data_IF_983489453694
#
_entry.id   IF_983489453694
#
_cell.length_a   1.000
_cell.length_b   1.000
_cell.length_c   1.000
_cell.angle_alpha   90.00
_cell.angle_beta   90.00
_cell.angle_gamma   90.00
#
_symmetry.space_group_name_H-M   'P 1'
#
loop_
_entity.id
_entity.type
_entity.pdbx_description
1 polymer ?
#
# COMPACT_ATOMS: atom_id res chain seq x y z
N UNK A 1 -17.47 -8.73 10.59
CA UNK A 1 -16.60 -7.71 9.87
C UNK A 1 -16.32 -8.64 8.72
N UNK A 2 -15.95 -7.74 7.22
CA UNK A 2 -15.86 -8.48 6.18
C UNK A 2 -14.12 -8.23 5.93
N UNK A 3 -13.63 -8.85 5.20
CA UNK A 3 -12.47 -9.11 4.72
C UNK A 3 -12.32 -8.00 3.38
N UNK A 4 -12.25 -7.45 3.30
CA UNK A 4 -12.02 -5.98 1.48
C UNK A 4 -10.86 -6.89 0.30
N UNK A 5 -10.76 -7.68 -0.87
CA UNK A 5 -10.02 -7.93 -1.40
C UNK A 5 -9.94 -7.14 -2.52
N UNK A 6 -9.03 -5.91 -2.36
CA UNK A 6 -8.75 -4.97 -3.29
C UNK A 6 -8.17 -5.33 -4.44
N UNK A 7 -8.61 -4.58 -5.53
CA UNK A 7 -8.21 -5.16 -6.61
C UNK A 7 -7.93 -4.10 -7.68
N UNK A 8 -6.40 -3.74 -8.04
CA UNK A 8 -5.63 -2.54 -8.33
C UNK A 8 -6.34 -1.88 -9.72
N UNK A 9 -5.90 -0.37 -9.39
CA UNK A 9 -6.03 0.11 -10.43
C UNK A 9 -5.02 0.07 -11.07
N UNK A 10 -4.40 -0.45 -12.44
CA UNK A 10 -3.49 -0.59 -13.50
C UNK A 10 -3.21 0.64 -14.35
N UNK A 11 -1.71 1.13 -13.70
CA UNK A 11 -1.19 2.29 -15.41
C UNK A 11 0.09 1.76 -16.27
N UNK A 12 -0.60 2.25 -16.76
CA UNK A 12 0.85 1.46 -18.11
C UNK A 12 1.62 3.16 -18.48
N UNK A 13 3.04 2.76 -18.28
CA UNK A 13 3.56 3.70 -19.06
C UNK A 13 5.15 3.44 -19.66
N UNK A 14 5.51 3.92 -20.52
CA UNK A 14 6.78 3.65 -21.34
C UNK A 14 8.15 2.90 -20.49
N UNK A 15 7.81 2.98 -19.44
CA UNK A 15 8.95 2.62 -18.02
C UNK A 15 8.42 1.01 -17.57
N UNK A 16 6.96 0.98 -17.91
CA UNK A 16 6.52 -0.70 -17.37
C UNK A 16 7.39 -1.65 -17.81
N UNK A 17 7.00 -3.02 -17.13
CA UNK A 17 7.68 -4.13 -17.20
C UNK A 17 6.51 -5.28 -17.53
N UNK A 18 6.97 -6.46 -17.43
CA UNK A 18 6.12 -7.53 -17.12
C UNK A 18 5.83 -8.15 -15.93
N UNK A 19 6.09 -7.92 -14.98
CA UNK A 19 6.47 -9.11 -13.78
C UNK A 19 5.75 -8.32 -12.53
N UNK A 20 4.86 -7.45 -12.93
CA UNK A 20 3.09 -7.75 -12.25
C UNK A 20 2.42 -8.39 -12.68
N UNK A 21 2.39 -9.12 -13.81
CA UNK A 21 1.25 -9.47 -14.28
C UNK A 21 1.91 -10.82 -14.53
N UNK A 22 2.89 -11.46 -14.84
CA UNK A 22 3.64 -12.85 -14.64
C UNK A 22 4.12 -13.35 -13.86
N UNK A 23 4.67 -12.67 -12.73
CA UNK A 23 4.92 -12.94 -10.93
C UNK A 23 4.28 -12.72 -9.84
N UNK A 24 3.09 -11.39 -10.01
CA UNK A 24 2.54 -11.27 -9.20
C UNK A 24 0.63 -11.28 -9.10
N UNK A 25 0.84 -12.33 -10.81
CA UNK A 25 -0.94 -12.49 -10.98
C UNK A 25 -1.86 -11.43 -10.89
N UNK A 26 -1.40 -10.02 -11.05
CA UNK A 26 -2.19 -8.99 -11.55
C UNK A 26 -2.83 -9.20 -12.99
N UNK A 27 -3.90 -9.05 -12.79
CA UNK A 27 -4.70 -9.21 -14.16
C UNK A 27 -4.44 -7.27 -14.61
N UNK A 28 -4.17 -7.33 -15.79
CA UNK A 28 -4.55 -6.26 -16.27
C UNK A 28 -4.94 -6.44 -18.26
N UNK A 29 -5.77 -5.34 -18.57
CA UNK A 29 -5.80 -5.65 -20.24
C UNK A 29 -4.61 -5.35 -20.78
N UNK A 30 -4.08 -4.29 -20.07
CA UNK A 30 -2.47 -3.49 -20.89
C UNK A 30 -1.13 -4.18 -20.31
N UNK A 31 -0.21 -4.13 -21.85
CA UNK A 31 0.98 -4.93 -21.10
C UNK A 31 1.94 -3.34 -22.15
N UNK A 32 2.69 -3.15 -21.80
CA UNK A 32 3.24 -3.46 -20.36
C UNK A 32 2.54 -2.64 -18.93
N UNK A 33 2.68 -3.31 -17.55
CA UNK A 33 2.44 -2.68 -16.66
C UNK A 33 3.08 -2.29 -15.90
N UNK A 34 3.28 -1.02 -15.71
CA UNK A 34 4.10 -0.39 -14.61
C UNK A 34 3.85 0.15 -13.63
N UNK A 35 2.67 -0.02 -13.28
CA UNK A 35 2.27 0.64 -11.50
C UNK A 35 0.41 -0.33 -11.14
N UNK A 36 0.57 -1.11 -10.38
CA UNK A 36 -0.80 -1.46 -9.67
C UNK A 36 -0.67 -0.77 -8.37
N UNK A 37 -1.91 -0.29 -8.49
CA UNK A 37 -2.43 1.22 -7.22
C UNK A 37 -3.16 -0.33 -6.63
N UNK A 38 -2.40 -1.08 -5.30
CA UNK A 38 -3.49 -2.37 -4.75
C UNK A 38 -3.81 -1.59 -3.52
N UNK A 39 -3.48 -0.34 -3.27
CA UNK A 39 -4.64 0.57 -2.09
C UNK A 39 -4.63 2.00 -2.43
N UNK A 40 -6.23 2.30 -2.97
CA UNK A 40 -6.03 3.99 -3.76
C UNK A 40 -7.41 4.38 -3.88
N UNK A 41 -7.59 5.19 -3.01
CA UNK A 41 -9.01 6.12 -3.10
C UNK A 41 -9.03 7.50 -4.11
N UNK A 42 -7.66 7.56 -4.90
CA UNK A 42 -7.43 8.85 -5.41
C UNK A 42 -7.63 9.16 -7.00
N UNK A 43 -8.59 9.98 -7.53
CA UNK A 43 -9.18 9.86 -8.87
C UNK A 43 -8.48 9.67 -10.07
N UNK A 44 -7.04 9.50 -10.07
CA UNK A 44 -6.44 9.39 -11.35
C UNK A 44 -6.41 7.76 -11.07
N UNK A 45 -6.50 7.23 -10.16
CA UNK A 45 -6.50 5.89 -9.96
C UNK A 45 -7.21 4.74 -8.85
N UNK A 46 -8.11 5.29 -8.85
CA UNK A 46 -9.32 4.24 -7.60
C UNK A 46 -9.22 3.07 -7.91
N UNK A 47 -8.96 2.39 -6.84
CA UNK A 47 -8.82 1.08 -7.05
C UNK A 47 -10.43 0.18 -6.44
N UNK A 48 -10.71 -1.00 -6.95
CA UNK A 48 -12.19 -1.64 -6.21
C UNK A 48 -11.93 -2.23 -5.46
N UNK A 49 -12.84 -2.55 -4.66
CA UNK A 49 -12.89 -3.02 -3.31
C UNK A 49 -14.06 -4.23 -3.71
N UNK A 50 -13.96 -5.28 -3.08
CA UNK A 50 -14.62 -6.30 -3.28
C UNK A 50 -14.97 -7.17 -1.92
N UNK A 51 -16.15 -7.29 -1.35
CA UNK A 51 -16.15 -8.80 0.05
C UNK A 51 -16.79 -9.69 -0.29
N UNK A 52 -16.03 -11.32 -0.01
CA UNK A 52 -16.69 -12.35 -0.04
C UNK A 52 -17.66 -12.78 0.74
N UNK A 53 -19.03 -12.79 -0.41
CA UNK A 53 -20.02 -13.49 1.13
C UNK A 53 -19.75 -15.04 1.02
N UNK A 54 -18.62 -15.39 1.01
CA UNK A 54 -18.09 -17.00 1.42
C UNK A 54 -18.77 -16.92 3.35
N UNK A 55 -19.78 -16.09 3.88
CA UNK A 55 -20.25 -16.86 5.44
C UNK A 55 -21.52 -17.94 5.13
N UNK A 56 -21.12 -19.08 4.02
CA UNK A 56 -21.83 -20.13 3.97
C UNK A 56 -21.25 -21.00 3.62
N UNK A 57 -19.96 -21.23 4.25
CA UNK A 57 -19.56 -23.01 4.84
C UNK A 57 -20.29 -23.36 6.44
N UNK A 58 -21.61 -23.93 6.21
CA UNK A 58 -22.55 -24.70 6.94
C UNK A 58 -21.48 -26.14 6.93
N UNK A 59 -20.91 -26.30 7.60
CA UNK A 59 -20.81 -28.01 8.05
C UNK A 59 -22.09 -28.59 8.19
N UNK A 60 -21.71 -29.92 7.20
CA UNK A 60 -22.72 -30.94 7.24
C UNK A 60 -23.61 -30.62 6.57
N UNK A 61 -24.14 -30.95 5.56
CA UNK A 61 -25.10 -31.78 4.36
C UNK A 61 -24.70 -32.81 3.55
N UNK A 62 -25.21 -34.28 4.21
CA UNK A 62 -24.56 -35.43 3.50
C UNK A 62 -25.86 -35.16 2.26
N UNK A 63 -25.15 -35.81 0.93
CA UNK A 63 -26.06 -36.04 -0.35
C UNK A 63 -27.76 -36.51 -0.21
N UNK A 64 -28.26 -35.84 -0.91
CA UNK A 64 -29.21 -36.27 -1.66
C UNK A 64 -29.37 -35.54 -3.38
N UNK A 65 -29.62 -36.27 -4.00
CA UNK A 65 -30.08 -36.05 -5.05
C UNK A 65 -31.16 -35.74 -5.71
N UNK A 66 -31.26 -34.47 -6.35
CA UNK A 66 -32.80 -34.06 -6.58
C UNK A 66 -32.32 -32.83 -7.58
N UNK A 67 -32.56 -33.61 -9.20
CA UNK A 67 -33.32 -32.85 -10.30
C UNK A 67 -33.55 -31.41 -10.72
N UNK A 68 -32.61 -30.93 -11.91
CA UNK A 68 -32.25 -29.77 -12.69
C UNK A 68 -33.60 -29.44 -12.93
N UNK A 69 -33.99 -27.49 -12.74
CA UNK A 69 -34.79 -26.91 -13.72
C UNK A 69 -33.57 -26.11 -13.42
N UNK A 70 -33.94 -25.83 -15.20
CA UNK A 70 -32.33 -24.35 -15.91
C UNK A 70 -33.56 -23.44 -15.99
N UNK A 71 -33.15 -22.32 -15.59
CA UNK A 71 -33.56 -21.14 -16.29
C UNK A 71 -32.20 -20.02 -16.17
N UNK A 72 -31.06 -20.31 -17.14
CA UNK A 72 -30.26 -19.29 -17.81
C UNK A 72 -30.04 -18.20 -17.77
N UNK A 73 -29.54 -16.87 -16.81
CA UNK A 73 -29.06 -15.93 -17.03
C UNK A 73 -27.81 -15.45 -17.87
N UNK A 74 -28.23 -16.03 -19.41
CA UNK A 74 -26.70 -16.21 -20.14
C UNK A 74 -25.87 -13.89 -19.38
N UNK A 75 -25.06 -14.16 -18.71
CA UNK A 75 -23.60 -13.22 -19.35
C UNK A 75 -23.29 -13.25 -20.07
N UNK A 76 -22.90 -12.09 -20.85
CA UNK A 76 -22.15 -12.14 -22.32
C UNK A 76 -20.86 -11.98 -21.74
N UNK A 77 -20.12 -12.49 -22.03
CA UNK A 77 -17.96 -12.61 -22.25
C UNK A 77 -17.98 -11.93 -22.89
N UNK A 78 -17.07 -10.53 -22.19
CA UNK A 78 -16.71 -9.00 -22.83
C UNK A 78 -16.33 -8.03 -21.59
N UNK A 79 -16.45 -8.19 -20.83
CA UNK A 79 -15.87 -6.98 -19.31
C UNK A 79 -15.24 -8.02 -18.32
N UNK A 80 -13.55 -8.79 -18.35
CA UNK A 80 -12.94 -9.60 -17.40
C UNK A 80 -12.41 -8.36 -16.58
N UNK A 81 -12.89 -7.22 -15.79
CA UNK A 81 -12.32 -6.42 -15.37
C UNK A 81 -13.67 -5.52 -14.11
N UNK A 82 -13.85 -6.07 -13.77
CA UNK A 82 -15.19 -5.27 -12.94
C UNK A 82 -15.80 -5.96 -11.92
N UNK A 83 -15.30 -6.54 -10.86
CA UNK A 83 -15.65 -7.43 -9.80
C UNK A 83 -15.45 -6.38 -9.02
N UNK A 84 -15.81 -5.75 -7.41
CA UNK A 84 -15.93 -4.87 -6.99
C UNK A 84 -16.81 -3.61 -6.90
N UNK A 85 -17.08 -2.30 -6.03
CA UNK A 85 -17.14 -1.09 -5.79
C UNK A 85 -16.20 -0.15 -6.33
N UNK A 86 -16.22 1.17 -6.22
CA UNK A 86 -14.86 1.86 -6.65
C UNK A 86 -14.43 1.55 -4.80
N UNK A 87 -13.42 1.79 -4.47
CA UNK A 87 -12.96 1.57 -2.90
C UNK A 87 -13.18 3.62 -2.36
N UNK A 88 -12.96 4.42 -3.31
CA UNK A 88 -13.36 5.84 -2.67
C UNK A 88 -15.53 5.73 -2.50
N UNK A 89 -15.77 5.49 -3.41
CA UNK A 89 -16.90 5.46 -3.15
C UNK A 89 -17.76 4.53 -1.90
N UNK A 90 -16.79 3.17 -1.55
CA UNK A 90 -17.06 2.60 -0.35
C UNK A 90 -16.78 3.48 0.58
N UNK A 91 -15.51 4.12 0.69
CA UNK A 91 -14.91 4.75 2.25
C UNK A 91 -16.11 6.26 2.17
N UNK A 92 -16.45 7.07 1.50
CA UNK A 92 -17.35 7.50 1.00
C UNK A 92 -18.91 7.10 2.11
N UNK A 93 -19.37 6.25 1.55
CA UNK A 93 -20.79 5.27 2.07
C UNK A 93 -20.21 4.91 3.47
N UNK A 94 -18.76 4.61 3.90
CA UNK A 94 -18.47 3.71 5.12
C UNK A 94 -17.86 4.63 5.61
N UNK A 95 -17.63 6.12 6.34
CA UNK A 95 -16.63 6.72 6.81
C UNK A 95 -15.79 6.26 8.10
N UNK A 96 -16.72 5.18 8.74
CA UNK A 96 -16.15 4.46 10.18
C UNK A 96 -14.64 3.88 9.34
N UNK A 97 -14.98 3.46 8.05
CA UNK A 97 -14.32 2.51 7.98
C UNK A 97 -12.26 2.62 8.08
N UNK A 98 -12.47 3.84 7.72
CA UNK A 98 -10.92 4.71 7.86
C UNK A 98 -10.28 4.62 9.31
N UNK A 99 -11.47 4.49 10.63
CA UNK A 99 -11.10 4.58 11.90
C UNK A 99 -11.06 6.36 12.37
N UNK A 100 -11.34 6.27 13.82
CA UNK A 100 -10.88 8.06 14.21
C UNK A 100 -9.67 8.67 13.35
N UNK A 101 -8.31 7.96 13.75
CA UNK A 101 -7.22 8.54 13.04
C UNK A 101 -7.25 9.15 12.01
N UNK A 102 -8.40 8.14 10.91
CA UNK A 102 -8.49 8.38 9.40
C UNK A 102 -9.31 9.46 9.30
N UNK A 103 -10.45 9.67 10.05
CA UNK A 103 -11.10 11.33 10.06
C UNK A 103 -10.58 11.43 10.20
N UNK A 104 -9.28 12.26 10.66
CA UNK A 104 -8.51 13.74 11.20
C UNK A 104 -8.12 14.27 9.48
N UNK A 105 -7.92 13.73 8.49
CA UNK A 105 -7.17 13.58 7.27
C UNK A 105 -8.97 14.04 6.11
N UNK A 106 -8.46 15.13 5.25
CA UNK A 106 -9.47 15.60 4.70
C UNK A 106 -9.82 14.68 3.62
N UNK A 107 -9.30 13.92 3.48
CA UNK A 107 -9.15 12.53 2.14
C UNK A 107 -8.49 11.74 2.93
N UNK A 108 -9.02 10.28 2.19
CA UNK A 108 -8.14 9.14 2.55
C UNK A 108 -6.50 9.24 2.86
N UNK A 109 -5.66 9.38 4.05
CA UNK A 109 -4.40 9.48 3.37
C UNK A 109 -3.69 8.76 3.00
N UNK A 110 -3.71 7.54 2.62
CA UNK A 110 -2.69 6.53 2.34
C UNK A 110 -2.84 5.96 1.00
N UNK A 111 -1.82 5.55 -0.08
CA UNK A 111 -1.70 5.23 -1.28
C UNK A 111 -0.69 4.03 -1.05
N UNK A 112 -0.71 2.82 -1.87
CA UNK A 112 -0.09 1.98 -1.79
C UNK A 112 0.37 1.47 -3.35
N UNK A 113 1.48 1.41 -4.16
CA UNK A 113 1.10 0.82 -5.30
C UNK A 113 2.54 -0.53 -5.23
N UNK A 114 2.72 -1.29 -6.50
CA UNK A 114 3.57 -1.82 -6.94
C UNK A 114 4.00 -1.22 -7.99
N UNK A 115 5.24 -1.29 -8.05
CA UNK A 115 5.66 -0.75 -9.41
C UNK A 115 6.90 -1.57 -10.07
N UNK A 116 6.92 -1.75 -11.14
CA UNK A 116 7.72 -2.86 -11.88
C UNK A 116 8.37 -1.74 -13.20
N UNK A 117 9.41 -1.35 -12.59
CA UNK A 117 10.45 0.06 -13.59
C UNK A 117 11.71 -0.99 -14.47
N UNK A 118 11.19 -1.39 -15.36
CA UNK A 118 11.22 -2.38 -16.34
C UNK A 118 12.83 -1.56 -16.79
N UNK A 119 12.46 0.12 -16.88
CA UNK A 119 13.32 1.40 -17.71
C UNK A 119 13.51 2.34 -16.19
N UNK A 120 14.69 2.64 -16.20
CA UNK A 120 14.49 4.19 -15.45
C UNK A 120 12.98 5.01 -15.62
N UNK A 121 12.46 5.46 -14.02
CA UNK A 121 11.51 6.33 -14.19
C UNK A 121 12.26 7.56 -14.19
N UNK A 122 11.54 9.08 -14.51
CA UNK A 122 12.15 10.52 -14.73
C UNK A 122 12.71 10.73 -12.96
N UNK A 123 13.85 11.60 -12.90
CA UNK A 123 13.97 11.84 -11.84
C UNK A 123 13.21 13.37 -11.53
N UNK A 124 12.71 13.35 -9.87
CA UNK A 124 11.42 14.10 -10.02
C UNK A 124 11.89 14.49 -8.32
N UNK A 125 11.03 15.30 -7.91
CA UNK A 125 10.62 15.92 -6.37
C UNK A 125 9.48 16.03 -6.36
N UNK A 126 8.66 15.87 -4.52
CA UNK A 126 7.41 15.75 -4.65
C UNK A 126 7.49 17.13 -3.85
N UNK A 127 6.04 18.22 -3.68
CA UNK A 127 6.18 18.87 -2.72
C UNK A 127 5.49 18.30 -1.36
N UNK A 128 5.81 18.91 -0.27
CA UNK A 128 5.14 18.84 1.06
C UNK A 128 3.59 19.56 0.96
N UNK A 129 2.74 19.21 2.38
CA UNK A 129 1.40 19.74 2.29
C UNK A 129 1.24 21.23 2.36
N UNK A 130 1.70 21.59 2.57
CA UNK A 130 1.56 22.88 2.87
C UNK A 130 1.91 24.17 1.30
N UNK A 131 2.37 22.93 0.70
CA UNK A 131 3.08 23.70 -0.80
C UNK A 131 1.87 23.16 -1.79
N UNK A 132 1.33 21.74 -1.66
CA UNK A 132 0.76 21.00 -2.31
C UNK A 132 -1.14 21.18 -2.05
N UNK A 133 -1.40 21.45 -0.94
CA UNK A 133 -2.60 21.75 -0.32
C UNK A 133 -3.43 22.98 -0.80
N UNK A 134 -2.12 24.37 -0.91
CA UNK A 134 -2.34 25.65 -1.28
C UNK A 134 -2.63 25.95 -2.60
N UNK A 135 -1.94 25.12 -3.38
CA UNK A 135 -1.63 25.65 -4.61
C UNK A 135 -2.19 24.26 -5.60
N UNK A 136 -2.01 23.37 -5.47
CA UNK A 136 -2.57 21.80 -5.99
C UNK A 136 -4.25 21.33 -5.87
N UNK A 137 -4.73 21.58 -4.31
CA UNK A 137 -5.77 21.31 -3.89
C UNK A 137 -5.68 19.84 -3.34
N UNK A 138 -4.41 18.99 -3.68
CA UNK A 138 -4.38 17.72 -2.84
C UNK A 138 -2.86 17.45 -1.60
N UNK A 139 -2.39 16.73 -1.63
CA UNK A 139 -1.60 15.82 -0.40
C UNK A 139 -0.45 16.85 -0.97
N UNK A 140 0.80 16.94 -0.63
CA UNK A 140 2.39 16.64 -0.70
C UNK A 140 2.60 14.87 -1.27
N UNK A 141 3.67 14.80 -1.19
CA UNK A 141 3.82 13.23 -1.56
C UNK A 141 5.70 12.99 -0.27
N UNK A 142 4.94 12.14 0.59
CA UNK A 142 6.06 11.78 1.76
C UNK A 142 6.11 10.00 1.17
N UNK A 143 6.89 9.43 0.66
CA UNK A 143 6.78 8.00 0.64
C UNK A 143 7.69 7.11 1.15
N UNK A 144 7.74 6.20 1.11
CA UNK A 144 8.58 5.02 1.68
C UNK A 144 8.77 3.78 0.43
N UNK A 145 9.82 2.93 0.13
CA UNK A 145 9.99 1.87 -1.20
C UNK A 145 10.64 1.06 0.02
N UNK A 146 9.75 -0.20 -0.70
CA UNK A 146 10.49 -1.73 -0.34
C UNK A 146 10.93 -2.27 -1.50
N UNK A 147 12.42 -2.55 -1.52
CA UNK A 147 12.70 -3.27 -3.32
C UNK A 147 12.04 -4.44 -2.70
N UNK A 148 11.34 -5.11 -3.55
CA UNK A 148 11.64 -6.73 -3.47
C UNK A 148 12.34 -7.51 -4.38
N UNK A 149 12.42 -6.87 -5.98
CA UNK A 149 13.41 -7.50 -7.29
C UNK A 149 14.48 -6.52 -7.35
N UNK A 150 15.78 -7.06 -7.93
CA UNK A 150 15.97 -5.92 -8.73
C UNK A 150 17.08 -6.74 -9.46
N UNK A 151 16.90 -6.03 -11.15
CA UNK A 151 18.40 -6.84 -12.06
C UNK A 151 19.52 -6.54 -11.42
N UNK A 152 20.91 -7.21 -11.70
CA UNK A 152 22.23 -6.59 -11.65
C UNK A 152 22.77 -5.54 -12.17
N UNK A 153 23.28 -4.72 -10.90
CA UNK A 153 23.67 -3.29 -10.78
C UNK A 153 22.58 -2.47 -10.95
N UNK A 154 21.11 -2.52 -10.70
CA UNK A 154 20.12 -1.50 -10.32
C UNK A 154 20.94 -1.22 -9.49
N UNK A 155 20.07 0.37 -9.26
CA UNK A 155 20.18 1.80 -8.32
C UNK A 155 19.29 2.38 -8.22
N UNK A 156 19.46 3.22 -7.37
CA UNK A 156 18.30 4.59 -7.22
C UNK A 156 19.21 5.52 -7.64
N UNK A 157 18.46 6.90 -7.86
CA UNK A 157 18.96 7.89 -7.35
C UNK A 157 18.77 8.66 -6.32
N UNK A 158 18.70 8.78 -4.72
CA UNK A 158 18.50 9.57 -3.63
C UNK A 158 19.51 10.46 -3.17
N UNK A 159 18.50 11.90 -3.47
CA UNK A 159 18.87 13.49 -3.13
C UNK A 159 20.62 13.82 -3.59
N UNK A 160 20.57 14.56 -3.27
CA UNK A 160 22.17 15.17 -3.63
C UNK A 160 23.44 14.70 -3.10
N UNK A 161 24.62 15.19 -3.30
CA UNK A 161 25.77 14.43 -3.20
C UNK A 161 26.56 15.42 -1.82
N UNK A 162 25.83 16.80 -2.60
CA UNK A 162 26.36 17.77 -1.80
C UNK A 162 24.90 18.89 -1.79
N UNK A 163 25.75 20.12 -1.12
CA UNK A 163 24.98 21.20 -0.75
C UNK A 163 25.05 22.36 -2.52
N UNK A 164 23.69 22.22 -3.47
CA UNK A 164 24.07 23.06 -4.25
C UNK A 164 23.56 23.87 -4.10
N UNK A 165 23.69 25.32 -4.93
CA UNK A 165 22.99 26.26 -5.26
C UNK A 165 21.88 26.21 -6.29
N UNK A 166 20.87 26.99 -6.36
CA UNK A 166 19.61 26.66 -7.38
C UNK A 166 20.42 27.19 -8.62
N UNK A 167 21.50 27.82 -9.32
CA UNK A 167 21.76 27.92 -10.53
C UNK A 167 22.99 27.12 -10.59
N UNK A 168 23.46 26.15 -9.79
CA UNK A 168 24.17 24.89 -10.40
C UNK A 168 23.60 23.89 -10.79
N UNK A 169 21.98 23.69 -9.79
CA UNK A 169 21.00 22.96 -10.46
C UNK A 169 20.73 22.93 -12.05
N UNK A 170 20.16 24.71 -11.98
CA UNK A 170 19.68 24.90 -13.39
C UNK A 170 20.65 24.46 -14.41
N UNK A 171 21.58 25.20 -14.09
CA UNK A 171 22.87 24.48 -14.98
C UNK A 171 22.70 23.10 -15.68
N UNK A 172 22.93 22.42 -14.47
CA UNK A 172 23.09 21.31 -14.56
C UNK A 172 21.90 20.58 -15.31
N UNK A 173 20.49 21.36 -15.27
CA UNK A 173 19.29 20.79 -16.17
C UNK A 173 19.41 21.26 -17.58
N UNK A 174 20.09 22.11 -17.60
CA UNK A 174 19.94 23.12 -18.90
C UNK A 174 21.39 22.42 -19.94
N UNK A 175 22.33 21.77 -19.32
CA UNK A 175 23.44 20.99 -19.93
C UNK A 175 23.19 19.57 -20.16
N UNK A 176 22.04 19.00 -19.62
CA UNK A 176 21.73 17.83 -19.69
C UNK A 176 22.61 16.84 -18.83
N UNK A 177 23.15 17.36 -17.61
CA UNK A 177 23.39 16.43 -16.70
C UNK A 177 23.41 16.69 -15.64
N UNK A 178 22.25 16.68 -15.00
CA UNK A 178 21.48 17.01 -14.04
C UNK A 178 21.49 15.64 -12.81
N UNK A 179 21.59 14.26 -13.57
CA UNK A 179 22.44 13.07 -12.64
C UNK A 179 23.31 13.05 -11.90
N UNK A 180 24.44 13.98 -12.76
CA UNK A 180 25.90 13.78 -11.76
C UNK A 180 25.62 14.22 -10.19
N UNK A 181 24.85 15.52 -10.53
CA UNK A 181 24.29 15.79 -8.82
C UNK A 181 24.04 14.82 -7.74
N UNK A 182 23.64 13.61 -8.15
CA UNK A 182 22.57 13.38 -7.20
C UNK A 182 23.77 11.85 -7.00
N UNK A 183 23.19 11.32 -5.40
CA UNK A 183 23.63 10.40 -4.90
C UNK A 183 23.07 8.85 -5.82
N UNK A 184 23.98 8.08 -6.41
CA UNK A 184 23.68 6.52 -7.09
C UNK A 184 23.46 5.29 -5.83
N UNK A 185 22.48 5.13 -5.37
CA UNK A 185 22.42 4.18 -4.17
C UNK A 185 22.06 2.59 -4.94
N UNK A 186 23.30 1.39 -4.65
CA UNK A 186 22.71 0.47 -5.17
C UNK A 186 22.14 -0.44 -4.65
N UNK A 187 20.75 -1.35 -5.17
CA UNK A 187 19.60 -1.57 -4.33
C UNK A 187 20.12 -3.19 -4.22
N UNK A 188 19.06 -3.69 -2.88
CA UNK A 188 19.20 -5.01 -2.70
C UNK A 188 17.96 -5.52 -2.57
N UNK A 189 17.40 -6.88 -2.70
CA UNK A 189 15.61 -7.09 -1.99
C UNK A 189 16.02 -6.97 -0.39
N UNK A 190 14.71 -6.14 -0.28
CA UNK A 190 14.23 -6.03 1.05
C UNK A 190 14.83 -4.58 1.87
N UNK A 191 15.82 -3.78 0.81
CA UNK A 191 16.38 -2.51 1.30
C UNK A 191 15.03 -1.78 1.84
N UNK A 192 15.06 -0.76 2.35
CA UNK A 192 14.60 0.21 2.69
C UNK A 192 14.55 1.39 2.65
N UNK A 193 13.89 2.40 1.69
CA UNK A 193 14.22 3.91 1.74
C UNK A 193 12.44 4.78 2.15
N UNK A 194 12.85 5.46 3.26
CA UNK A 194 11.89 6.30 3.59
C UNK A 194 12.15 7.86 2.67
N UNK A 195 11.03 8.20 1.88
CA UNK A 195 11.64 9.45 0.96
C UNK A 195 10.83 10.67 1.74
N UNK A 196 11.49 11.94 2.68
CA UNK A 196 10.70 12.57 3.24
C UNK A 196 10.11 13.63 1.65
N UNK A 197 8.78 15.09 2.01
CA UNK A 197 8.79 15.70 0.41
C UNK A 197 10.13 16.27 0.31
N UNK A 198 10.31 16.78 -0.59
CA UNK A 198 11.24 18.11 -1.40
C UNK A 198 12.68 17.08 -1.47
N UNK A 199 12.74 16.04 -1.38
CA UNK A 199 13.51 14.78 -1.41
C UNK A 199 13.48 14.57 -3.19
N UNK A 200 15.14 15.17 -3.57
CA UNK A 200 15.10 14.57 -5.66
C UNK A 200 15.45 12.74 -5.37
N UNK A 201 14.65 12.44 -6.27
CA UNK A 201 15.52 10.75 -6.34
C UNK A 201 14.85 10.49 -7.72
N UNK A 202 14.74 8.72 -8.15
CA UNK A 202 14.31 8.28 -9.25
C UNK A 202 14.82 7.23 -8.57
N UNK A 203 13.61 5.85 -9.21
CA UNK A 203 13.83 4.64 -9.63
C UNK A 203 14.77 4.34 -11.04
N UNK A 204 15.88 3.23 -10.50
CA UNK A 204 16.33 3.25 -12.27
C UNK A 204 16.07 1.65 -12.36
N UNK A 205 16.31 1.51 -13.90
CA UNK A 205 16.04 0.23 -14.15
C UNK A 205 16.20 -0.73 -13.64
N UNK A 206 15.11 -2.28 -14.13
CA UNK A 206 15.26 -3.15 -13.33
C UNK A 206 15.15 -3.51 -11.77
N UNK A 207 14.22 -2.81 -11.44
CA UNK A 207 13.82 -2.64 -9.99
C UNK A 207 12.42 -2.96 -10.12
N UNK A 208 11.90 -3.83 -8.99
CA UNK A 208 10.31 -3.77 -8.65
C UNK A 208 10.22 -3.86 -7.05
N UNK A 209 9.10 -2.86 -6.75
CA UNK A 209 9.37 -2.22 -5.16
C UNK A 209 7.87 -2.13 -5.04
N UNK A 210 7.66 -2.24 -3.94
CA UNK A 210 6.63 -1.33 -3.18
C UNK A 210 6.72 -0.24 -3.23
N UNK A 211 5.53 0.76 -3.12
CA UNK A 211 5.56 2.13 -2.64
C UNK A 211 4.24 2.38 -1.39
N UNK A 212 5.00 2.97 -0.67
CA UNK A 212 3.79 3.15 0.41
C UNK A 212 3.77 4.72 0.41
N UNK A 213 2.73 5.54 0.51
CA UNK A 213 2.56 6.98 0.32
C UNK A 213 1.55 8.04 0.86
N UNK A 214 2.16 9.18 0.94
CA UNK A 214 0.30 9.84 0.79
C UNK A 214 -0.31 9.76 -0.57
N UNK A 215 -2.11 10.06 -0.11
CA UNK A 215 -2.36 9.18 -1.29
C UNK A 215 -2.34 10.55 -2.12
N UNK A 216 -1.35 10.84 -2.96
CA UNK A 216 -1.17 11.90 -3.96
C UNK A 216 -0.59 11.06 -5.02
N UNK A 217 -0.58 11.79 -6.56
CA UNK A 217 0.17 11.72 -7.39
C UNK A 217 0.43 12.47 -8.24
N UNK A 218 0.94 13.87 -7.52
CA UNK A 218 1.87 14.77 -7.87
C UNK A 218 2.97 14.46 -7.87
N UNK A 219 3.66 14.88 -9.13
CA UNK A 219 4.80 14.64 -9.26
C UNK A 219 5.93 16.12 -10.04
N UNK A 220 6.76 16.70 -9.69
CA UNK A 220 7.39 17.79 -10.46
C UNK A 220 9.00 16.67 -11.15
N UNK A 221 8.91 16.99 -12.58
CA UNK A 221 9.38 16.46 -13.07
C UNK A 221 10.53 16.90 -13.39
N UNK A 222 11.96 16.45 -13.38
CA UNK A 222 13.16 17.77 -13.36
C UNK A 222 14.09 17.31 -14.67
N UNK A 223 14.00 15.73 -14.58
CA UNK A 223 14.62 15.14 -15.50
C UNK A 223 14.36 13.80 -16.38
N UNK A 224 14.14 13.71 -17.69
CA UNK A 224 13.67 12.66 -17.99
C UNK A 224 14.33 11.67 -19.30
N UNK A 225 15.52 12.03 -19.23
CA UNK A 225 16.89 11.24 -20.43
C UNK A 225 16.18 11.99 -21.82
N UNK A 226 15.65 12.64 -22.10
CA UNK A 226 15.03 13.36 -23.53
C UNK A 226 14.59 12.26 -24.12
N UNK A 227 13.72 11.39 -23.29
CA UNK A 227 12.21 10.01 -23.62
C UNK A 227 11.86 10.72 -24.69
N UNK A 228 11.04 10.07 -25.61
CA UNK A 228 9.73 10.28 -26.80
C UNK A 228 8.74 9.30 -26.43
N UNK A 229 7.78 9.63 -26.72
CA UNK A 229 6.60 9.11 -27.05
C UNK A 229 6.47 7.91 -27.68
N UNK A 230 5.69 7.46 -28.86
CA UNK A 230 5.45 6.87 -29.86
C UNK A 230 5.19 7.87 -31.00
N UNK A 231 4.36 8.99 -30.50
CA UNK A 231 4.21 10.41 -31.01
C UNK A 231 6.11 11.51 -31.80
N UNK A 232 7.07 11.02 -30.71
CA UNK A 232 8.25 11.70 -30.91
C UNK A 232 8.02 13.13 -30.04
N UNK A 233 6.87 13.19 -29.12
CA UNK A 233 6.52 14.15 -27.78
C UNK A 233 7.50 13.92 -26.93
N UNK A 234 8.09 14.48 -25.76
CA UNK A 234 8.44 14.46 -24.53
C UNK A 234 7.66 14.69 -23.53
N UNK A 235 8.07 14.29 -22.30
CA UNK A 235 6.96 14.72 -21.23
C UNK A 235 7.49 15.76 -20.63
N UNK A 236 6.46 16.87 -20.31
CA UNK A 236 6.41 17.90 -19.82
C UNK A 236 7.42 17.45 -18.27
N UNK A 237 8.70 19.06 -18.13
CA UNK A 237 9.30 18.94 -17.20
C UNK A 237 8.72 20.28 -16.45
N UNK A 238 8.83 20.21 -15.21
CA UNK A 238 8.22 21.17 -14.02
C UNK A 238 9.41 21.99 -13.20
N UNK A 239 10.10 22.48 -13.84
CA UNK A 239 11.38 22.90 -13.15
C UNK A 239 11.46 23.85 -12.50
N UNK A 240 10.38 24.90 -12.39
CA UNK A 240 10.36 25.88 -11.51
C UNK A 240 9.56 25.46 -10.47
N UNK A 241 8.49 24.91 -10.06
CA UNK A 241 8.02 23.95 -9.37
C UNK A 241 8.85 23.39 -8.17
N UNK A 242 9.60 22.12 -9.43
CA UNK A 242 10.53 21.34 -8.51
C UNK A 242 11.76 22.10 -7.83
N UNK A 243 12.14 23.38 -8.29
CA UNK A 243 13.24 24.11 -7.55
C UNK A 243 12.53 24.67 -5.97
N UNK A 244 11.29 24.99 -6.59
CA UNK A 244 10.92 25.72 -5.25
C UNK A 244 10.53 24.46 -3.60
N UNK A 245 10.19 23.40 -4.55
CA UNK A 245 9.90 22.27 -3.04
C UNK A 245 11.18 21.58 -2.94
N UNK A 246 12.57 21.74 -3.77
CA UNK A 246 13.65 20.47 -3.52
C UNK A 246 14.37 21.28 -2.70
N UNK A 247 14.40 20.02 -1.47
CA UNK A 247 15.64 20.22 -0.75
C UNK A 247 17.28 20.67 -1.27
N UNK A 248 17.75 21.28 -1.30
CA UNK A 248 19.28 21.61 -2.02
C UNK A 248 20.11 20.89 -1.17
N UNK A 249 19.88 19.88 -0.11
CA UNK A 249 21.03 19.97 1.08
C UNK A 249 21.79 18.85 0.46
N UNK A 250 22.75 18.09 1.34
CA UNK A 250 22.96 17.33 1.23
C UNK A 250 22.76 15.86 1.28
N UNK A 251 22.25 14.98 0.97
CA UNK A 251 21.61 13.81 1.38
C UNK A 251 22.18 12.94 3.08
N UNK A 252 23.79 13.60 3.21
CA UNK A 252 24.47 13.01 4.78
C UNK A 252 23.12 12.71 5.78
N UNK A 253 22.90 13.89 6.10
CA UNK A 253 22.08 13.71 7.73
C UNK A 253 21.15 12.60 7.51
N UNK A 254 19.94 12.41 6.06
CA UNK A 254 19.16 11.93 6.14
C UNK A 254 19.35 10.04 5.76
N UNK A 255 20.73 9.69 5.86
CA UNK A 255 20.83 8.48 5.09
C UNK A 255 20.87 7.47 6.42
N UNK A 256 20.79 7.95 7.34
CA UNK A 256 21.14 6.67 8.67
C UNK A 256 19.86 6.71 9.03
N UNK A 257 19.20 7.59 8.66
CA UNK A 257 17.18 7.64 9.31
C UNK A 257 16.63 7.41 8.02
N UNK A 258 17.06 7.70 6.60
CA UNK A 258 16.12 7.65 5.64
C UNK A 258 16.25 5.94 4.87
N UNK A 259 17.35 4.93 5.27
CA UNK A 259 17.67 3.77 5.04
C UNK A 259 17.95 2.74 5.99
N UNK A 260 17.49 1.51 5.66
CA UNK A 260 17.65 0.62 6.25
C UNK A 260 18.21 -0.36 5.45
N UNK A 261 19.47 -0.81 5.30
CA UNK A 261 19.91 -1.94 4.77
C UNK A 261 19.34 -3.35 5.53
N UNK A 262 19.03 -4.09 4.96
CA UNK A 262 18.58 -5.56 5.76
C UNK A 262 19.70 -6.04 5.87
N UNK A 263 20.66 -7.03 6.82
CA UNK A 263 21.18 -7.95 7.14
C UNK A 263 20.51 -9.61 6.56
N UNK A 264 20.76 -10.44 6.74
CA UNK A 264 20.21 -11.03 6.13
C UNK A 264 19.35 -12.48 6.62
N UNK A 265 18.80 -11.94 7.85
CA UNK A 265 17.56 -11.83 8.52
C UNK A 265 16.92 -10.64 9.18
N UNK A 266 15.70 -10.32 9.23
CA UNK A 266 15.68 -9.49 10.09
C UNK A 266 15.82 -9.79 11.69
N UNK A 267 16.38 -8.62 12.20
CA UNK A 267 16.58 -8.75 14.00
C UNK A 267 15.41 -8.02 14.12
N UNK A 268 13.94 -8.76 13.85
CA UNK A 268 12.87 -8.29 14.71
C UNK A 268 12.59 -8.71 15.88
N UNK A 269 12.75 -8.10 16.87
CA UNK A 269 12.24 -9.10 18.15
C UNK A 269 11.10 -10.20 17.88
N UNK A 270 10.92 -11.43 18.40
CA UNK A 270 10.00 -12.08 17.99
C UNK A 270 8.54 -12.15 18.04
N UNK A 271 7.91 -11.75 17.60
CA UNK A 271 6.81 -11.18 17.70
C UNK A 271 6.06 -12.15 18.47
N UNK A 272 5.77 -11.52 19.96
CA UNK A 272 4.85 -11.88 21.20
C UNK A 272 3.65 -12.23 20.80
N UNK A 273 2.84 -12.74 20.20
CA UNK A 273 1.66 -12.91 20.00
C UNK A 273 0.49 -13.27 21.73
N UNK A 274 0.00 -12.28 21.54
CA UNK A 274 -0.82 -12.55 23.44
C UNK A 274 -2.11 -14.15 22.45
N UNK A 275 -1.89 -15.42 23.25
CA UNK A 275 -2.57 -16.25 23.38
C UNK A 275 -4.04 -16.12 23.61
N UNK A 276 -5.26 -16.70 23.23
CA UNK A 276 -6.40 -16.57 23.66
C UNK A 276 -6.40 -16.97 25.17
N UNK A 277 -5.51 -16.92 26.00
CA UNK A 277 -5.59 -17.29 27.34
C UNK A 277 -4.74 -16.44 28.26
N UNK A 278 -4.29 -15.04 27.20
CA UNK A 278 -3.70 -14.21 27.76
C UNK A 278 -1.97 -14.11 28.13
N UNK A 279 -1.32 -15.36 27.40
CA UNK A 279 0.10 -15.69 28.10
C UNK A 279 0.74 -15.35 26.33
N UNK A 280 1.88 -14.53 26.39
CA UNK A 280 2.57 -14.06 25.43
C UNK A 280 3.78 -15.04 25.34
N UNK A 281 3.29 -16.12 23.76
CA UNK A 281 3.93 -17.20 23.64
C UNK A 281 4.48 -16.44 22.45
N UNK A 282 6.00 -16.76 22.65
CA UNK A 282 6.81 -16.33 21.37
C UNK A 282 6.97 -17.38 20.14
N UNK A 283 6.22 -17.26 19.19
CA UNK A 283 5.80 -18.13 18.33
C UNK A 283 7.17 -18.15 17.61
N UNK A 284 7.24 -19.42 17.51
CA UNK A 284 8.39 -19.76 16.90
C UNK A 284 8.12 -19.37 15.12
N UNK A 285 9.24 -18.58 14.32
CA UNK A 285 9.24 -18.68 12.92
C UNK A 285 7.86 -17.46 12.44
N UNK A 286 8.05 -16.57 13.35
CA UNK A 286 7.32 -15.08 13.19
C UNK A 286 7.98 -13.51 13.36
N UNK A 287 8.08 -13.31 12.61
CA UNK A 287 9.03 -12.32 12.78
C UNK A 287 8.28 -10.45 12.11
N UNK A 288 8.03 -9.90 12.80
CA UNK A 288 7.30 -7.88 12.75
C UNK A 288 8.16 -7.26 12.97
N UNK A 289 8.65 -6.04 11.78
CA UNK A 289 9.52 -5.54 12.17
C UNK A 289 8.78 -4.51 11.59
N UNK A 290 8.70 -2.97 13.05
CA UNK A 290 8.35 -1.66 12.05
C UNK A 290 9.35 -1.20 11.38
N UNK A 291 9.14 -0.96 9.58
CA UNK A 291 10.16 -0.27 8.60
C UNK A 291 9.69 0.97 8.37
N UNK A 292 8.54 1.72 8.60
CA UNK A 292 8.76 2.93 8.38
C UNK A 292 7.14 3.54 9.15
N UNK A 293 7.14 4.85 9.68
CA UNK A 293 5.74 5.77 10.26
C UNK A 293 5.81 7.22 9.54
N UNK A 294 5.06 7.87 9.88
CA UNK A 294 4.91 8.93 9.39
C UNK A 294 3.27 9.42 9.57
N UNK A 295 2.75 11.04 9.74
CA UNK A 295 1.36 11.20 9.89
C UNK A 295 0.49 10.36 9.13
N UNK A 296 1.16 10.09 7.51
CA UNK A 296 -0.19 9.08 6.84
C UNK A 296 -0.11 8.02 6.75
N UNK A 297 1.15 6.96 7.48
CA UNK A 297 0.81 5.97 7.52
C UNK A 297 1.85 5.20 8.48
N UNK A 298 1.81 4.18 9.23
CA UNK A 298 3.13 3.33 9.50
C UNK A 298 2.77 2.08 9.12
N UNK A 299 4.05 1.42 8.88
CA UNK A 299 4.08 0.31 7.65
C UNK A 299 5.61 -0.82 8.86
N UNK A 300 4.62 -1.92 9.43
CA UNK A 300 5.01 -3.51 9.73
C UNK A 300 5.48 -4.36 8.35
N UNK A 301 6.45 -4.61 8.43
CA UNK A 301 6.77 -5.84 7.66
C UNK A 301 7.17 -7.54 8.67
N UNK A 302 5.77 -8.14 8.21
CA UNK A 302 5.51 -9.60 8.72
C UNK A 302 6.22 -10.60 8.06
N UNK A 303 7.14 -12.02 8.49
CA UNK A 303 7.36 -12.36 8.21
C UNK A 303 6.76 -14.00 8.78
N UNK A 304 6.33 -15.00 8.09
CA UNK A 304 5.56 -16.14 8.53
C UNK A 304 6.77 -17.22 8.10
N UNK A 305 7.21 -18.09 8.55
CA UNK A 305 7.95 -19.20 8.20
C UNK A 305 7.40 -20.44 8.58
N UNK A 306 7.42 -21.36 7.39
CA UNK A 306 7.09 -23.29 8.26
C UNK A 306 5.50 -23.09 8.73
N UNK A 307 4.84 -22.48 7.63
CA UNK A 307 3.40 -22.30 8.23
C UNK A 307 2.68 -21.73 9.36
N UNK A 308 3.44 -20.46 9.79
CA UNK A 308 3.33 -20.11 11.17
C UNK A 308 2.06 -19.55 11.40
N UNK A 309 1.65 -18.82 12.29
CA UNK A 309 0.61 -18.04 12.75
C UNK A 309 0.76 -16.68 13.30
N UNK A 310 0.13 -15.63 13.01
CA UNK A 310 0.17 -14.00 13.99
C UNK A 310 -1.20 -13.96 13.97
N UNK A 311 -1.46 -13.61 15.02
CA UNK A 311 -2.85 -12.44 15.33
C UNK A 311 -2.92 -11.05 15.56
N UNK A 312 -3.51 -10.36 15.40
CA UNK A 312 -3.43 -9.07 15.90
C UNK A 312 -4.67 -7.95 16.09
N UNK A 313 -4.73 -7.43 16.87
CA UNK A 313 -6.30 -6.45 17.20
C UNK A 313 -6.42 -5.42 16.08
N UNK A 314 -7.95 -5.44 15.54
CA UNK A 314 -8.48 -4.34 15.03
C UNK A 314 -9.15 -3.16 16.12
N UNK A 315 -9.08 -2.38 15.75
CA UNK A 315 -9.67 -1.32 16.61
C UNK A 315 -10.47 -0.29 16.16
N UNK A 316 -11.17 0.17 16.27
CA UNK A 316 -11.83 1.84 15.78
C UNK A 316 -11.12 2.67 15.46
N UNK A 317 -9.86 2.84 15.52
CA UNK A 317 -9.23 4.04 15.75
C UNK A 317 -8.51 3.37 13.91
N UNK A 318 -8.49 3.00 13.50
CA UNK A 318 -6.97 2.75 12.24
C UNK A 318 -8.04 0.97 12.13
N UNK A 319 -8.10 1.70 10.33
CA UNK A 319 -7.73 -0.02 8.83
C UNK A 319 -6.71 -0.38 9.30
N UNK A 320 -6.72 -1.26 8.94
CA UNK A 320 -5.35 -2.07 8.30
C UNK A 320 -5.30 -2.97 6.71
N UNK A 321 -4.30 -2.27 6.32
CA UNK A 321 -4.37 -2.83 4.81
C UNK A 321 -3.12 -3.75 4.96
N UNK A 322 -3.27 -5.05 3.68
CA UNK A 322 -2.40 -6.94 4.01
C UNK A 322 -2.03 -6.38 2.87
N UNK A 323 -1.05 -6.68 2.26
CA UNK A 323 -0.33 -6.31 0.99
C UNK A 323 0.71 -7.88 1.09
N UNK A 324 -0.02 -8.72 0.19
CA UNK A 324 0.78 -9.54 0.11
C UNK A 324 2.48 -10.28 -0.42
N UNK A 325 3.39 -9.79 -0.11
CA UNK A 325 4.58 -9.58 -0.83
C UNK A 325 5.25 -11.02 -1.12
N UNK A 326 4.84 -12.25 -0.58
CA UNK A 326 5.56 -13.39 -0.96
C UNK A 326 4.91 -14.58 -0.35
N UNK A 327 4.73 -15.27 -1.12
CA UNK A 327 4.10 -16.89 -0.39
C UNK A 327 2.48 -15.97 -0.46
N UNK A 328 1.97 -17.31 0.37
CA UNK A 328 0.17 -17.53 1.02
C UNK A 328 -0.21 -17.50 2.23
N UNK A 329 -1.13 -17.41 2.30
CA UNK A 329 -2.38 -18.04 3.81
C UNK A 329 -3.35 -17.83 3.76
N UNK A 330 -3.99 -17.87 4.65
CA UNK A 330 -5.26 -17.68 5.15
C UNK A 330 -5.80 -16.85 6.20
N UNK A 331 -6.37 -15.74 5.80
CA UNK A 331 -6.58 -14.80 6.71
C UNK A 331 -7.72 -14.80 6.96
N UNK A 332 -8.25 -14.94 8.34
CA UNK A 332 -9.32 -14.48 9.19
C UNK A 332 -9.69 -12.81 9.88
N UNK A 333 -10.78 -12.62 10.01
CA UNK A 333 -11.21 -11.49 10.93
C UNK A 333 -12.47 -11.84 11.46
N UNK A 334 -12.93 -11.28 12.41
CA UNK A 334 -13.40 -11.59 13.62
C UNK A 334 -13.69 -10.51 14.44
N UNK A 335 -15.52 -10.18 14.27
CA UNK A 335 -15.54 -8.73 15.49
C UNK A 335 -16.06 -9.40 16.43
N UNK A 336 -16.04 -8.51 17.76
CA UNK A 336 -16.28 -8.91 19.12
C UNK A 336 -18.54 -8.60 18.93
N UNK A 337 -18.91 -7.85 18.18
CA UNK A 337 -20.02 -7.35 18.39
C UNK A 337 -21.07 -7.30 17.15
N UNK A 338 -22.04 -7.52 16.83
CA UNK A 338 -22.99 -7.22 15.44
C UNK A 338 -23.86 -6.01 16.40
N UNK A 339 -23.63 -4.71 16.28
CA UNK A 339 -24.63 -3.54 16.72
C UNK A 339 -25.63 -3.56 16.13
N UNK A 340 -26.85 -4.53 16.17
CA UNK A 340 -28.36 -4.52 16.01
C UNK A 340 -28.72 -2.93 15.64
N UNK A 341 -28.51 -2.06 14.91
CA UNK A 341 -29.62 -1.04 14.86
C UNK A 341 -30.91 -1.67 14.92
N UNK A 342 -31.83 -1.17 15.80
CA UNK A 342 -33.02 -0.89 15.75
C UNK A 342 -33.42 0.14 15.24
N UNK A 343 -34.45 -0.02 14.71
CA UNK A 343 -34.70 1.46 13.69
C UNK A 343 -35.45 2.49 13.92
N UNK A 344 -35.74 2.05 15.46
CA UNK A 344 -36.97 2.48 16.63
C UNK A 344 -36.36 2.87 17.88
N UNK A 345 -36.17 4.20 18.19
CA UNK A 345 -35.41 4.29 19.61
C UNK A 345 -35.91 4.19 20.76
N UNK A 346 -36.71 2.77 21.04
CA UNK A 346 -37.63 2.83 21.94
C UNK A 346 -36.48 2.58 23.53
N UNK A 347 -36.12 2.16 24.72
CA UNK A 347 -35.39 1.00 25.40
C UNK A 347 -36.67 0.54 26.32
N UNK A 348 -36.59 -0.93 25.77
CA UNK A 348 -37.39 -1.82 26.83
C UNK A 348 -36.05 -2.88 26.82
N UNK A 349 -35.58 -2.78 27.88
CA UNK A 349 -35.34 -3.93 29.11
C UNK A 349 -35.49 -5.34 28.68
N UNK A 350 -35.53 -6.56 27.74
CA UNK A 350 -35.73 -7.31 28.26
C UNK A 350 -34.27 -8.37 27.78
N UNK A 351 -34.15 -9.05 28.98
CA UNK A 351 -32.96 -9.96 29.08
C UNK A 351 -33.43 -11.32 28.41
N UNK A 352 -32.96 -10.94 27.06
CA UNK A 352 -32.91 -12.29 25.88
C UNK A 352 -31.40 -12.97 25.73
N UNK A 353 -31.23 -14.45 25.59
CA UNK A 353 -30.29 -14.74 25.00
C UNK A 353 -29.52 -14.62 24.09
N UNK A 354 -28.50 -13.62 24.30
CA UNK A 354 -27.91 -13.65 23.13
C UNK A 354 -27.17 -14.49 22.61
N UNK A 355 -27.11 -14.73 21.27
CA UNK A 355 -26.29 -15.91 20.57
C UNK A 355 -24.94 -14.44 20.56
N UNK A 356 -23.97 -14.51 21.33
CA UNK A 356 -22.86 -13.67 20.89
C UNK A 356 -21.69 -14.36 19.68
N UNK A 357 -21.97 -14.54 18.86
CA UNK A 357 -21.40 -14.91 17.51
C UNK A 357 -20.76 -14.03 16.84
N UNK A 358 -19.86 -13.53 16.89
CA UNK A 358 -19.75 -12.41 16.28
C UNK A 358 -19.22 -12.52 14.48
N UNK A 359 -18.90 -11.82 14.06
CA UNK A 359 -19.14 -12.39 12.44
C UNK A 359 -17.86 -12.09 11.80
N UNK A 360 -17.50 -13.13 11.48
CA UNK A 360 -16.51 -14.34 11.08
C UNK A 360 -15.96 -13.86 9.84
N UNK A 361 -14.81 -13.82 8.65
CA UNK A 361 -14.66 -14.18 7.51
C UNK A 361 -13.40 -14.37 7.75
N UNK A 362 -13.26 -15.28 6.77
CA UNK A 362 -11.93 -15.84 5.87
C UNK A 362 -11.71 -15.97 4.83
N UNK A 363 -10.59 -15.49 4.37
CA UNK A 363 -9.73 -15.96 2.72
C UNK A 363 -8.68 -16.35 2.71
N UNK A 364 -8.43 -17.40 1.52
CA UNK A 364 -6.99 -17.05 1.01
C UNK A 364 -6.15 -16.22 0.47
N UNK A 365 -5.16 -15.88 0.61
CA UNK A 365 -4.34 -14.56 0.08
C UNK A 365 -3.38 -15.20 -0.35
N UNK A 366 -3.18 -14.37 -1.47
CA UNK A 366 -1.45 -15.17 -2.18
C UNK A 366 -0.49 -13.94 -2.43
N UNK A 367 0.95 -14.26 -3.30
CA UNK A 367 1.41 -12.81 -3.53
C UNK A 367 0.61 -12.01 -5.03
N UNK A 368 1.02 -10.34 -4.27
CA UNK A 368 0.74 -9.92 -5.48
C UNK A 368 -0.73 -9.08 -4.68
N UNK A 369 -1.50 -9.96 -3.67
CA UNK A 369 -3.10 -9.56 -3.60
C UNK A 369 -3.12 -8.49 -2.45
N UNK A 370 -3.87 -7.57 -2.08
CA UNK A 370 -4.21 -6.58 -1.44
C UNK A 370 -5.59 -6.75 -0.71
N UNK A 371 -5.57 -6.12 0.83
CA UNK A 371 -6.32 -6.21 1.73
C UNK A 371 -6.73 -5.17 2.22
N UNK A 372 -8.19 -4.54 2.48
CA UNK A 372 -8.54 -3.64 3.62
C UNK A 372 -9.32 -4.67 4.73
N UNK A 373 -8.91 -4.45 5.55
CA UNK A 373 -9.58 -4.51 6.98
C UNK A 373 -10.32 -3.29 7.37
N UNK A 374 -11.70 -3.05 7.46
CA UNK A 374 -12.28 -1.69 8.05
C UNK A 374 -11.79 -1.32 9.60
N UNK A 375 -11.76 -0.08 9.88
CA UNK A 375 -11.36 0.02 11.77
C UNK A 375 -12.79 -0.77 12.24
N UNK A 376 -12.54 -1.45 12.84
CA UNK A 376 -13.23 -1.86 13.50
C UNK A 376 -13.53 -2.88 14.80
N UNK A 377 -14.01 -3.06 16.63
CA UNK A 377 -13.28 -3.47 17.34
C UNK A 377 -13.43 -4.61 16.88
N UNK A 378 -11.84 -5.85 16.89
CA UNK A 378 -11.94 -7.43 16.80
C UNK A 378 -10.76 -7.80 16.29
N UNK A 379 -10.14 -8.84 16.16
CA UNK A 379 -9.21 -9.75 16.25
C UNK A 379 -8.71 -10.14 14.46
N UNK A 380 -7.86 -10.07 14.11
CA UNK A 380 -7.82 -10.77 12.74
C UNK A 380 -6.64 -11.51 13.42
N UNK A 381 -6.13 -12.50 12.47
CA UNK A 381 -5.01 -13.77 11.98
C UNK A 381 -4.72 -13.63 10.79
N UNK A 382 -3.60 -14.46 10.69
CA UNK A 382 -2.13 -14.86 9.58
C UNK A 382 -1.81 -15.81 9.64
N UNK A 383 -2.17 -17.09 9.17
CA UNK A 383 -1.75 -18.06 9.36
C UNK A 383 -1.16 -18.73 7.47
N UNK A 384 0.41 -18.90 7.57
CA UNK A 384 1.04 -19.31 6.25
C UNK A 384 2.30 -19.25 6.06
N UNK A 385 2.52 -18.57 4.95
CA UNK A 385 4.46 -19.09 4.66
C UNK A 385 4.77 -17.47 3.94
N UNK A 386 5.66 -16.72 4.04
CA UNK A 386 5.18 -15.73 3.03
C UNK A 386 6.64 -14.75 3.93
N UNK A 387 5.95 -13.12 3.22
CA UNK A 387 6.36 -11.68 4.02
C UNK A 387 5.23 -10.83 3.11
N UNK A 388 4.79 -10.18 4.07
CA UNK A 388 3.13 -9.46 4.29
C UNK A 388 3.63 -7.87 4.80
N UNK A 389 3.14 -6.90 4.11
CA UNK A 389 2.95 -5.72 4.71
C UNK A 389 1.88 -5.30 5.19
N UNK A 390 2.12 -4.57 6.34
CA UNK A 390 1.06 -4.26 6.96
C UNK A 390 0.67 -2.51 7.69
N UNK A 391 -0.40 -2.34 6.68
CA UNK A 391 -0.18 -0.39 6.98
C UNK A 391 -1.85 -0.26 7.45
N UNK A 392 -1.50 1.12 8.19
CA UNK A 392 -2.04 1.28 9.06
C UNK A 392 -1.80 2.72 9.73
N UNK A 393 -2.65 3.38 10.79
CA UNK A 393 -2.15 4.36 10.86
C UNK A 393 -2.13 4.36 12.89
N UNK A 394 -1.45 5.06 13.40
CA UNK A 394 -0.70 5.09 14.99
C UNK A 394 -0.77 6.72 15.44
N UNK A 395 -1.22 6.56 16.66
CA UNK A 395 -1.22 7.78 17.26
C UNK A 395 -0.36 8.34 17.52
N UNK A 396 1.14 7.84 17.36
CA UNK A 396 1.83 8.45 17.95
C UNK A 396 2.45 9.57 16.13
N UNK A 397 2.03 8.99 15.29
CA UNK A 397 2.18 9.79 14.10
C UNK A 397 1.15 10.50 13.50
N UNK A 398 -0.09 10.44 13.63
CA UNK A 398 -1.33 11.53 13.64
C UNK A 398 -1.50 12.77 14.66
N UNK A 399 -0.64 12.92 15.59
CA UNK A 399 -0.44 14.04 16.09
C UNK A 399 -0.02 15.25 15.72
N UNK A 400 -0.69 16.04 15.11
CA UNK A 400 0.07 17.59 14.15
C UNK A 400 0.35 18.02 15.06
N UNK A 401 1.71 18.29 14.95
CA UNK A 401 2.49 19.78 15.38
C UNK A 401 1.80 21.13 15.20
N UNK A 402 0.96 21.10 16.40
CA UNK A 402 0.30 22.44 15.66
C UNK A 402 1.57 23.96 15.79
#
# INVERSE_FOLDING_TARGET
MAIGKIHPACKQYLWGGEKLIREYGISSPNTPLAEAWVLSAHSDGDSRISFSDEARFSEGAESSEGTASSEGRFFSEGDSCSHGESFAEYLKCHPEAVGSFGKAFPFFPTLIKLIDAKKALSIQVHPDDSFALSREGQYGKTEMWIVLEREEGAFLYFGFQKDYTEEEIRRAIEEENFPSLLCKVMVEPGDVFFIPAGTVHAIGAGILLAEVQQNSNLTYRVYDYGRKDAQGNTRELHVEKALEVMNRKQLSAYRQEAFKKQGKKPVGEKATGESATGEKVAEKNVYLERIGSCEYFTVDRLFLEENAFYSGKLTEESFLSLLVLEGEGVLTAETKHAKENHPDGSPEYKEETYSSKGQKSKCFVKKGESYFLPAEEGQWSLKGTGKFLLTFLSEKDCVRKD
#
